data_IF_219273507993
#
_entry.id   IF_219273507993
#
_cell.length_a   1.000
_cell.length_b   1.000
_cell.length_c   1.000
_cell.angle_alpha   90.00
_cell.angle_beta   90.00
_cell.angle_gamma   90.00
#
_symmetry.space_group_name_H-M   'P 1'
#
loop_
_entity.id
_entity.type
_entity.pdbx_description
1 polymer ?
#
# COMPACT_ATOMS: atom_id res chain seq x y z
N UNK A 1 33.33 25.85 41.11
CA UNK A 1 33.78 25.17 39.78
C UNK A 1 32.33 25.09 39.15
N UNK A 2 32.08 25.64 38.12
CA UNK A 2 30.92 24.94 37.37
C UNK A 2 31.60 24.44 36.04
N UNK A 3 31.93 22.67 35.96
CA UNK A 3 32.13 22.02 34.48
C UNK A 3 31.06 21.86 34.17
N UNK A 4 30.99 23.36 32.92
CA UNK A 4 30.25 22.67 31.57
C UNK A 4 30.59 21.61 30.98
N UNK A 5 29.81 20.35 30.80
CA UNK A 5 30.46 19.66 29.89
C UNK A 5 29.72 19.99 28.74
N UNK A 6 30.54 20.62 27.29
CA UNK A 6 30.33 20.47 26.36
C UNK A 6 30.70 18.73 25.48
N UNK A 7 29.42 18.21 25.64
CA UNK A 7 29.17 17.14 24.53
C UNK A 7 28.02 17.55 23.90
N UNK A 8 28.02 17.92 22.71
CA UNK A 8 27.35 17.94 22.04
C UNK A 8 27.70 18.75 20.62
N UNK A 9 28.16 17.71 19.79
CA UNK A 9 29.17 18.01 18.49
C UNK A 9 27.81 17.71 17.61
N UNK A 10 27.34 18.72 17.32
CA UNK A 10 26.43 18.91 16.27
C UNK A 10 26.60 18.54 15.05
N UNK A 11 26.27 17.82 14.40
CA UNK A 11 27.12 16.67 13.28
C UNK A 11 26.70 18.01 12.28
N UNK A 12 27.89 18.74 11.78
CA UNK A 12 27.38 20.35 10.93
C UNK A 12 27.52 20.19 9.19
N UNK A 13 26.74 18.35 8.90
CA UNK A 13 26.82 17.84 7.63
C UNK A 13 25.61 17.94 7.31
N UNK A 14 24.25 18.22 8.20
CA UNK A 14 22.71 17.87 7.36
C UNK A 14 22.80 18.81 7.02
N UNK A 15 22.67 19.05 5.74
CA UNK A 15 22.00 19.70 5.04
C UNK A 15 20.41 20.08 4.89
N UNK A 16 20.22 21.73 5.19
CA UNK A 16 19.05 22.32 5.14
C UNK A 16 18.20 21.68 3.77
N UNK A 17 16.85 21.48 4.45
CA UNK A 17 15.82 21.15 3.25
C UNK A 17 14.39 21.50 3.88
N UNK A 18 14.06 21.37 2.93
CA UNK A 18 12.02 21.86 2.70
C UNK A 18 11.27 20.64 2.04
N UNK A 19 10.13 20.74 2.79
CA UNK A 19 8.67 20.04 1.94
C UNK A 19 8.36 21.46 1.81
N UNK A 20 7.39 21.24 0.53
CA UNK A 20 6.69 22.52 0.29
C UNK A 20 5.33 21.62 -0.32
N UNK A 21 3.64 22.15 0.01
CA UNK A 21 2.77 21.28 0.20
C UNK A 21 2.14 22.29 -1.47
N UNK A 22 1.32 22.08 -2.20
CA UNK A 22 0.52 22.31 -3.35
C UNK A 22 0.21 23.62 -3.22
N UNK A 23 -0.41 23.91 -1.43
CA UNK A 23 -1.14 24.97 -1.42
C UNK A 23 0.02 25.88 -0.68
N UNK A 24 1.17 26.07 -0.83
CA UNK A 24 2.34 26.77 -0.38
C UNK A 24 2.56 26.47 1.44
N UNK A 25 1.99 25.61 1.71
CA UNK A 25 2.49 25.33 3.04
C UNK A 25 3.70 24.78 2.69
N UNK A 26 4.94 25.29 3.92
CA UNK A 26 6.34 24.83 4.10
C UNK A 26 6.98 24.26 5.15
N UNK A 27 7.40 23.49 5.26
CA UNK A 27 7.85 22.49 6.58
C UNK A 27 9.69 23.04 6.21
N UNK A 28 10.59 23.29 7.53
CA UNK A 28 11.71 23.33 7.21
C UNK A 28 12.34 21.43 8.26
N UNK A 29 13.28 21.49 7.80
CA UNK A 29 14.13 20.44 8.03
C UNK A 29 15.55 19.98 7.77
N UNK A 30 15.73 18.62 8.07
CA UNK A 30 17.17 18.37 7.20
C UNK A 30 17.02 17.28 6.27
N UNK A 31 18.16 17.32 5.74
CA UNK A 31 18.60 16.14 4.70
C UNK A 31 18.28 14.81 5.47
N UNK A 32 17.65 14.14 4.75
CA UNK A 32 17.39 12.55 5.19
C UNK A 32 17.67 11.43 3.99
N UNK A 33 18.15 10.16 4.02
CA UNK A 33 18.55 10.10 2.97
C UNK A 33 19.24 10.75 2.17
N UNK A 34 18.72 10.37 0.48
CA UNK A 34 19.42 10.90 -0.59
C UNK A 34 19.05 12.55 -0.64
N UNK A 35 20.13 13.24 -1.14
CA UNK A 35 20.50 14.81 -1.29
C UNK A 35 19.62 15.21 -2.88
N UNK A 36 18.78 16.11 -2.86
CA UNK A 36 18.32 16.27 -3.94
C UNK A 36 16.83 16.54 -4.44
N UNK A 37 15.80 16.05 -5.33
CA UNK A 37 14.70 16.65 -4.95
C UNK A 37 13.73 15.66 -5.38
N UNK A 38 12.14 15.73 -4.86
CA UNK A 38 11.45 14.51 -5.19
C UNK A 38 9.75 15.28 -5.16
N UNK A 39 9.00 14.69 -5.99
CA UNK A 39 7.86 15.11 -6.00
C UNK A 39 6.50 13.47 -5.95
N UNK A 40 5.64 13.68 -5.40
CA UNK A 40 4.70 12.88 -5.05
C UNK A 40 3.12 13.81 -4.48
N UNK A 41 2.58 12.32 -4.14
CA UNK A 41 1.38 13.04 -3.05
C UNK A 41 1.74 12.70 -1.68
N UNK A 42 1.50 13.94 -0.78
CA UNK A 42 1.55 13.59 0.27
C UNK A 42 0.54 12.99 0.97
N UNK A 43 1.66 12.12 1.57
CA UNK A 43 0.32 11.18 2.59
C UNK A 43 0.76 10.59 4.12
N UNK A 44 -0.07 10.58 4.92
CA UNK A 44 0.66 9.53 6.54
C UNK A 44 0.44 8.18 6.35
N UNK A 45 1.45 7.89 7.46
CA UNK A 45 0.91 6.49 7.94
C UNK A 45 1.32 6.36 9.52
N UNK A 46 0.20 5.47 10.08
CA UNK A 46 -0.37 5.78 11.71
C UNK A 46 0.80 4.61 11.96
N UNK A 47 1.30 3.17 11.37
CA UNK A 47 2.38 2.28 11.89
C UNK A 47 3.42 3.03 12.87
N UNK A 48 3.06 2.58 13.72
CA UNK A 48 4.12 2.81 15.01
C UNK A 48 5.56 1.23 14.92
N UNK A 49 5.37 0.76 14.18
CA UNK A 49 6.31 -0.63 13.84
C UNK A 49 6.26 -0.27 12.23
N UNK A 50 7.25 -1.19 11.93
CA UNK A 50 7.31 -1.82 10.21
C UNK A 50 7.02 -0.82 9.24
N UNK A 51 7.90 0.32 9.43
CA UNK A 51 8.62 1.71 8.35
C UNK A 51 9.52 0.32 7.47
N UNK A 52 10.01 -0.43 7.43
CA UNK A 52 10.95 -1.33 6.02
C UNK A 52 9.64 -1.85 5.11
N UNK A 53 8.66 -2.14 5.93
CA UNK A 53 7.60 -2.87 4.88
C UNK A 53 7.21 -1.96 4.00
N UNK A 54 6.48 -0.82 4.91
CA UNK A 54 5.82 0.46 4.72
C UNK A 54 6.34 0.87 3.25
N UNK A 55 8.11 1.17 3.46
CA UNK A 55 8.45 1.61 2.55
C UNK A 55 8.94 0.78 1.22
N UNK A 56 8.68 -0.33 1.22
CA UNK A 56 8.81 -1.61 0.09
C UNK A 56 7.50 -2.04 -0.31
N UNK A 57 6.45 -1.26 -0.17
CA UNK A 57 4.60 -2.24 -0.17
C UNK A 57 4.84 -0.81 -1.86
N UNK A 58 4.57 -1.74 -2.70
CA UNK A 58 4.58 -1.00 -3.97
C UNK A 58 3.59 0.06 -4.41
N UNK A 59 1.93 0.03 -3.58
CA UNK A 59 1.03 1.18 -3.40
C UNK A 59 1.72 2.17 -3.11
N UNK A 60 2.80 2.94 -2.35
CA UNK A 60 3.12 3.72 -1.96
C UNK A 60 3.79 4.08 -3.56
N UNK A 61 4.18 4.03 -4.44
CA UNK A 61 4.38 4.74 -5.73
C UNK A 61 3.88 5.75 -6.16
N UNK A 62 5.13 6.87 -5.80
CA UNK A 62 4.61 8.15 -6.47
C UNK A 62 3.82 8.70 -5.46
N UNK A 63 4.15 8.44 -3.84
CA UNK A 63 3.76 9.06 -2.76
C UNK A 63 4.54 9.23 -2.22
N UNK A 64 4.59 10.41 -1.16
CA UNK A 64 5.63 10.79 -0.32
C UNK A 64 5.17 10.33 1.44
N UNK A 65 5.42 9.56 1.77
CA UNK A 65 4.98 8.82 3.09
C UNK A 65 5.71 9.49 4.21
N UNK A 66 4.90 10.53 5.04
CA UNK A 66 5.20 10.69 6.23
C UNK A 66 4.83 10.12 7.67
N UNK A 67 5.83 9.94 8.34
CA UNK A 67 5.38 9.17 9.11
C UNK A 67 4.69 9.96 10.68
N UNK A 68 4.05 9.18 11.08
CA UNK A 68 3.45 9.94 12.32
C UNK A 68 3.73 9.31 13.79
N UNK A 69 4.54 8.67 13.29
CA UNK A 69 5.56 7.56 14.79
C UNK A 69 6.37 9.27 15.04
N UNK A 70 6.68 9.54 15.67
CA UNK A 70 8.09 10.59 15.85
C UNK A 70 9.75 9.71 15.48
N UNK A 71 9.56 8.66 16.29
CA UNK A 71 11.10 7.55 16.01
C UNK A 71 10.94 6.94 15.06
N UNK A 72 11.66 6.91 13.69
CA UNK A 72 11.74 6.23 12.70
C UNK A 72 12.98 5.61 12.39
N UNK A 73 13.39 4.50 11.93
CA UNK A 73 14.71 3.45 12.25
C UNK A 73 15.56 2.59 13.11
N UNK A 74 14.63 2.95 14.37
CA UNK A 74 15.06 2.56 15.24
C UNK A 74 15.36 0.98 15.62
N UNK A 75 15.22 0.30 14.84
CA UNK A 75 15.39 -1.62 14.33
C UNK A 75 15.94 -1.74 13.11
N UNK A 76 16.84 -0.61 12.57
CA UNK A 76 17.18 -0.43 11.76
C UNK A 76 16.45 -1.19 10.14
N UNK A 77 17.42 -1.77 8.88
CA UNK A 77 17.02 -2.16 8.15
C UNK A 77 17.46 -3.80 7.99
N UNK A 78 16.91 -4.90 7.66
CA UNK A 78 17.03 -5.81 7.24
C UNK A 78 16.85 -6.78 5.69
N UNK A 79 17.14 -8.19 5.53
CA UNK A 79 17.01 -8.25 4.14
C UNK A 79 15.73 -9.02 4.25
N UNK A 80 15.00 -9.46 5.27
CA UNK A 80 13.86 -10.44 5.48
C UNK A 80 12.74 -9.60 5.29
N UNK A 81 12.63 -8.55 5.67
CA UNK A 81 10.69 -7.42 5.69
C UNK A 81 10.94 -6.57 4.57
N UNK A 82 11.61 -6.48 3.76
CA UNK A 82 11.26 -5.85 1.80
C UNK A 82 9.66 -6.51 2.31
N UNK A 83 9.08 -6.01 1.59
CA UNK A 83 7.30 -6.83 1.01
C UNK A 83 7.52 -6.96 -0.67
N UNK A 84 8.71 -5.90 -1.46
CA UNK A 84 9.19 -6.23 -2.86
C UNK A 84 11.07 -5.88 -3.04
N UNK A 85 10.43 -6.00 -4.05
CA UNK A 85 12.51 -5.76 -4.32
C UNK A 85 13.25 -4.51 -4.06
N UNK A 86 12.52 -3.49 -4.04
CA UNK A 86 13.06 -2.19 -3.55
C UNK A 86 12.11 -1.04 -3.22
N UNK A 87 12.36 -0.10 -2.35
CA UNK A 87 11.30 1.16 -2.01
C UNK A 87 10.71 1.61 -3.39
N UNK A 88 9.51 1.74 -2.93
CA UNK A 88 8.57 2.67 -3.86
C UNK A 88 8.40 3.99 -3.45
N UNK A 89 8.09 4.36 -2.32
CA UNK A 89 8.17 5.82 -1.79
C UNK A 89 8.75 6.72 -2.72
N UNK A 90 8.51 7.50 -3.32
CA UNK A 90 8.92 8.71 -3.87
C UNK A 90 9.49 9.85 -3.06
N UNK A 91 9.31 9.97 -1.50
CA UNK A 91 10.39 10.44 -0.85
C UNK A 91 9.61 10.10 0.59
N UNK A 92 10.64 10.32 1.44
CA UNK A 92 10.10 10.32 3.24
C UNK A 92 10.13 11.26 4.64
N UNK A 93 9.32 11.38 4.64
CA UNK A 93 8.73 12.62 6.09
C UNK A 93 9.23 11.66 7.39
N UNK A 94 9.94 12.31 8.11
CA UNK A 94 10.14 11.77 9.47
C UNK A 94 10.34 12.76 10.82
N UNK A 95 9.90 12.64 12.02
CA UNK A 95 10.21 13.41 12.83
C UNK A 95 11.45 13.93 13.64
N UNK A 96 12.12 12.11 13.87
CA UNK A 96 13.31 12.15 14.89
C UNK A 96 13.80 11.00 14.19
N UNK A 97 14.91 10.77 12.81
CA UNK A 97 15.32 9.86 12.82
C UNK A 97 16.43 9.16 13.97
N UNK A 98 16.29 7.49 13.83
CA UNK A 98 16.86 6.92 15.26
C UNK A 98 18.18 7.33 14.90
N UNK A 99 19.16 7.52 15.59
CA UNK A 99 20.63 7.77 14.94
C UNK A 99 21.69 6.46 15.54
N UNK A 100 21.34 5.69 15.78
CA UNK A 100 21.62 4.21 15.37
C UNK A 100 20.77 2.90 15.91
N UNK A 101 20.71 2.05 15.35
CA UNK A 101 19.74 1.41 15.37
C UNK A 101 19.91 -0.12 16.73
N UNK A 102 19.09 -0.20 17.51
CA UNK A 102 19.50 -1.44 17.86
C UNK A 102 18.32 -2.77 17.88
N UNK A 103 18.45 -3.53 16.93
CA UNK A 103 17.52 -4.50 16.41
C UNK A 103 19.00 -5.80 16.54
N UNK A 104 18.65 -6.82 16.72
CA UNK A 104 19.54 -7.88 16.26
C UNK A 104 19.71 -8.50 14.89
N UNK A 105 18.20 -8.14 14.40
CA UNK A 105 17.80 -8.46 13.06
C UNK A 105 18.95 -7.38 12.01
N UNK A 106 19.15 -6.51 12.48
CA UNK A 106 19.45 -4.83 11.98
C UNK A 106 20.53 -5.69 11.45
N UNK A 107 20.91 -5.00 9.83
CA UNK A 107 21.98 -5.59 9.16
C UNK A 107 22.65 -3.88 8.63
N UNK A 108 21.66 -3.16 8.56
CA UNK A 108 21.99 -1.66 8.19
C UNK A 108 21.17 -0.64 8.77
N UNK A 109 21.78 0.65 8.95
CA UNK A 109 20.87 1.98 8.91
C UNK A 109 19.76 2.31 7.70
N UNK A 110 18.58 3.09 8.59
CA UNK A 110 17.53 3.20 7.79
C UNK A 110 17.96 4.79 6.28
N UNK A 111 18.60 5.42 7.31
CA UNK A 111 19.62 6.60 6.06
C UNK A 111 20.16 6.35 5.11
N UNK A 112 21.01 5.04 5.64
CA UNK A 112 21.80 4.46 4.38
C UNK A 112 21.27 3.59 3.09
N UNK A 113 20.41 2.75 4.14
CA UNK A 113 19.07 2.25 2.70
C UNK A 113 18.38 3.30 2.04
N UNK A 114 17.67 4.56 2.59
CA UNK A 114 17.64 5.47 1.88
C UNK A 114 18.39 5.83 0.61
N UNK A 115 19.89 6.10 0.98
CA UNK A 115 20.57 6.99 0.45
C UNK A 115 20.80 6.46 -1.02
N UNK A 116 21.07 4.48 -0.30
CA UNK A 116 21.77 3.70 -1.59
C UNK A 116 20.72 3.37 -2.51
N UNK A 117 19.47 3.91 -2.63
CA UNK A 117 18.24 3.81 -3.30
C UNK A 117 17.95 4.86 -3.84
N UNK A 118 18.73 6.32 -3.62
CA UNK A 118 18.63 7.38 -3.97
C UNK A 118 16.89 7.91 -3.46
N UNK A 119 16.50 7.43 -2.44
CA UNK A 119 15.30 8.33 -1.42
C UNK A 119 15.50 9.41 -1.08
N UNK A 120 14.83 10.33 -1.45
CA UNK A 120 14.67 11.73 -0.81
C UNK A 120 13.99 11.97 0.08
N UNK A 121 14.72 12.16 1.28
CA UNK A 121 13.93 12.58 2.82
C UNK A 121 14.42 13.73 3.11
N UNK A 122 13.26 14.20 4.26
CA UNK A 122 13.50 14.74 5.26
C UNK A 122 12.96 14.67 6.77
N UNK A 123 14.05 14.92 7.81
CA UNK A 123 14.17 15.24 9.23
C UNK A 123 13.50 16.04 10.07
N UNK A 124 13.50 16.04 10.97
CA UNK A 124 13.31 16.75 12.43
C UNK A 124 11.89 18.28 12.02
N UNK A 125 10.77 17.61 10.84
CA UNK A 125 9.72 18.35 10.52
C UNK A 125 8.92 18.08 11.47
N UNK A 126 7.55 19.14 11.87
CA UNK A 126 6.86 18.74 12.81
C UNK A 126 5.23 17.85 11.80
N UNK A 127 5.47 16.41 12.15
CA UNK A 127 4.91 15.74 11.46
C UNK A 127 3.20 15.75 11.89
N UNK A 128 3.38 15.87 12.99
CA UNK A 128 1.69 15.79 13.58
C UNK A 128 1.31 17.22 13.12
N UNK A 129 1.81 18.43 12.78
CA UNK A 129 1.14 19.82 12.38
C UNK A 129 0.82 19.42 10.47
N UNK A 130 1.84 18.50 10.12
CA UNK A 130 1.94 17.96 8.39
C UNK A 130 0.19 17.11 8.46
N UNK A 131 0.26 16.02 9.63
CA UNK A 131 -0.74 15.03 9.57
C UNK A 131 -1.80 15.75 9.30
N UNK A 132 -1.53 16.68 10.35
CA UNK A 132 -3.65 17.63 10.79
C UNK A 132 -3.97 18.24 9.55
N UNK A 133 -3.04 18.87 9.14
CA UNK A 133 -3.02 19.57 7.37
C UNK A 133 -3.83 18.53 6.92
N UNK A 134 -2.91 17.63 6.34
CA UNK A 134 -3.43 16.25 5.29
C UNK A 134 -4.79 15.98 5.70
N UNK A 135 -4.88 16.00 7.17
CA UNK A 135 -6.21 15.42 7.43
C UNK A 135 -7.28 16.14 7.25
N UNK A 136 -7.21 17.47 6.88
CA UNK A 136 -8.45 18.86 7.01
C UNK A 136 -8.42 19.27 5.77
N UNK A 137 -7.15 19.21 4.78
CA UNK A 137 -7.26 19.80 3.42
C UNK A 137 -7.17 18.49 2.26
N UNK A 138 -6.91 16.81 2.67
CA UNK A 138 -6.69 15.84 1.77
C UNK A 138 -5.57 15.72 1.34
N UNK A 139 -5.07 14.35 1.04
CA UNK A 139 -3.87 14.42 0.35
C UNK A 139 -3.90 15.23 -0.74
N UNK A 140 -2.31 15.78 -0.92
CA UNK A 140 -2.28 16.87 -2.26
C UNK A 140 -1.00 16.83 -2.93
N UNK A 141 -0.57 17.10 -3.81
CA UNK A 141 0.69 17.50 -4.15
C UNK A 141 1.79 17.55 -3.14
N UNK A 142 3.02 17.51 -3.42
CA UNK A 142 4.46 17.83 -2.48
C UNK A 142 5.54 17.86 -2.89
N UNK A 143 6.64 18.57 -2.85
CA UNK A 143 7.72 18.33 -2.84
C UNK A 143 8.76 18.80 -1.95
N UNK A 144 10.07 17.20 -1.82
CA UNK A 144 10.82 17.53 -0.87
C UNK A 144 12.24 18.35 -1.55
N UNK A 145 12.87 18.94 -1.30
CA UNK A 145 14.18 19.59 -1.42
C UNK A 145 15.29 19.21 -0.58
N UNK A 146 16.21 19.22 -0.97
CA UNK A 146 17.78 19.10 0.35
C UNK A 146 18.45 19.55 -0.50
N UNK A 147 19.60 20.39 0.19
CA UNK A 147 21.06 20.79 -0.34
C UNK A 147 20.87 21.64 -1.24
N UNK A 148 21.02 21.58 -2.75
CA UNK A 148 21.39 22.66 -3.50
C UNK A 148 19.43 23.09 -3.95
N UNK A 149 18.95 22.36 -4.09
CA UNK A 149 17.78 22.19 -4.28
C UNK A 149 16.58 23.39 -3.27
N UNK A 150 17.05 23.19 -2.48
CA UNK A 150 16.93 23.53 -1.57
C UNK A 150 16.70 25.41 -1.12
N UNK A 151 18.10 25.58 -1.87
CA UNK A 151 18.42 27.06 -2.04
C UNK A 151 17.79 27.97 -3.12
N UNK A 152 16.38 27.65 -3.86
CA UNK A 152 15.52 28.30 -5.01
C UNK A 152 14.23 28.83 -3.70
N UNK A 153 13.88 29.70 -4.52
CA UNK A 153 12.86 30.44 -3.57
C UNK A 153 11.63 29.83 -3.44
N UNK A 154 10.68 29.98 -2.24
CA UNK A 154 9.72 29.20 -2.11
C UNK A 154 8.45 29.54 -3.16
N UNK A 155 8.63 30.08 -3.93
CA UNK A 155 7.76 30.99 -4.65
C UNK A 155 8.17 29.77 -5.95
N UNK A 156 9.42 29.53 -6.60
CA UNK A 156 9.83 29.13 -7.73
C UNK A 156 9.61 26.88 -7.01
N UNK A 157 10.04 26.69 -5.79
CA UNK A 157 9.71 25.50 -5.27
C UNK A 157 8.41 25.22 -5.46
N UNK A 158 7.19 25.77 -5.07
CA UNK A 158 5.47 25.61 -5.10
C UNK A 158 5.34 25.73 -6.67
N UNK A 159 6.30 26.32 -7.95
CA UNK A 159 5.77 26.48 -9.06
C UNK A 159 6.13 25.11 -9.16
N UNK A 160 6.33 24.43 -8.61
CA UNK A 160 7.47 23.12 -9.53
C UNK A 160 6.36 21.75 -8.90
N UNK A 161 6.20 21.80 -7.44
CA UNK A 161 5.09 21.21 -6.98
C UNK A 161 4.12 20.85 -7.65
N UNK A 162 3.48 22.35 -7.86
CA UNK A 162 2.07 22.41 -8.54
C UNK A 162 2.15 21.93 -10.30
N UNK A 163 3.58 22.04 -10.53
CA UNK A 163 3.78 21.51 -11.75
C UNK A 163 3.39 19.46 -11.96
N UNK A 164 3.71 18.88 -10.45
CA UNK A 164 3.73 17.60 -10.92
C UNK A 164 2.59 17.16 -11.20
N UNK A 165 2.36 16.01 -11.40
CA UNK A 165 1.33 14.98 -11.75
C UNK A 165 -0.04 14.67 -10.73
N UNK A 166 -0.39 14.96 -10.84
CA UNK A 166 -1.74 14.64 -9.60
C UNK A 166 -1.70 12.53 -9.79
N UNK A 167 -1.89 12.15 -7.91
CA UNK A 167 -2.44 11.12 -8.22
C UNK A 167 -4.33 10.55 -8.86
N UNK A 168 -4.79 11.33 -8.85
CA UNK A 168 -6.27 11.22 -9.52
C UNK A 168 -5.72 10.67 -11.00
N UNK A 169 -5.93 9.45 -11.29
CA UNK A 169 -6.48 9.37 -13.23
C UNK A 169 -4.94 8.89 -13.23
N UNK A 170 -4.23 8.48 -12.24
CA UNK A 170 -2.75 8.04 -12.59
C UNK A 170 -2.90 6.00 -12.62
N UNK A 171 -2.06 6.15 -13.83
CA UNK A 171 -2.31 4.81 -14.29
C UNK A 171 -0.71 3.79 -13.93
N UNK A 172 -0.94 3.03 -12.51
CA UNK A 172 0.55 3.17 -12.00
C UNK A 172 1.12 1.65 -11.92
N UNK A 173 -0.19 0.47 -12.01
CA UNK A 173 0.06 -0.60 -11.43
C UNK A 173 1.29 -1.70 -12.81
N UNK A 174 1.28 -1.09 -14.06
CA UNK A 174 2.61 -1.46 -15.00
C UNK A 174 3.60 -1.07 -14.49
N UNK A 175 3.62 -0.20 -14.13
CA UNK A 175 4.89 0.46 -13.58
C UNK A 175 5.64 -0.41 -12.49
N UNK A 176 4.95 -1.01 -11.43
CA UNK A 176 5.18 -1.86 -10.86
C UNK A 176 5.43 -3.38 -10.31
N UNK A 177 4.30 -3.81 -10.81
CA UNK A 177 3.89 -5.26 -11.46
C UNK A 177 5.16 -6.04 -12.48
N UNK A 178 5.53 -7.12 -12.07
CA UNK A 178 6.36 -8.09 -12.60
C UNK A 178 6.47 -7.76 -13.93
N UNK A 179 7.43 -8.37 -14.51
CA UNK A 179 8.06 -8.48 -16.07
C UNK A 179 7.66 -9.88 -16.41
N UNK A 180 7.88 -11.04 -15.74
CA UNK A 180 7.87 -12.00 -16.26
C UNK A 180 7.15 -12.69 -15.05
N UNK A 181 6.65 -13.65 -15.57
CA UNK A 181 5.85 -14.87 -14.99
C UNK A 181 6.72 -15.17 -13.58
N UNK A 182 6.40 -15.91 -12.45
CA UNK A 182 6.90 -16.37 -11.96
C UNK A 182 6.18 -17.27 -10.71
N UNK A 183 6.72 -18.50 -9.96
CA UNK A 183 5.96 -19.42 -9.09
C UNK A 183 6.87 -19.21 -7.71
N UNK A 184 5.76 -19.09 -6.86
CA UNK A 184 6.29 -19.16 -5.64
C UNK A 184 5.19 -20.76 -4.90
N UNK A 185 5.97 -21.56 -4.69
CA UNK A 185 5.78 -22.88 -4.47
C UNK A 185 5.19 -23.28 -3.39
N UNK A 186 4.07 -24.07 -3.33
CA UNK A 186 3.17 -24.31 -2.06
C UNK A 186 4.89 -24.62 -1.16
N UNK A 187 4.51 -23.96 0.49
CA UNK A 187 5.05 -24.75 1.66
C UNK A 187 4.35 -25.92 2.31
N UNK A 188 4.80 -27.15 2.09
CA UNK A 188 4.52 -28.39 2.35
C UNK A 188 3.65 -29.30 1.43
N UNK A 189 2.67 -29.75 1.18
CA UNK A 189 1.84 -30.73 0.40
C UNK A 189 0.97 -29.65 -0.09
N UNK A 190 0.82 -29.62 -1.61
CA UNK A 190 0.36 -28.88 -2.94
C UNK A 190 -0.83 -29.32 -3.04
N UNK A 191 -1.71 -28.25 -2.16
CA UNK A 191 -3.23 -28.72 -2.31
C UNK A 191 -4.16 -27.85 -3.63
N UNK A 192 -3.89 -26.92 -3.94
CA UNK A 192 -4.05 -25.98 -4.69
C UNK A 192 -2.84 -25.22 -5.54
N UNK A 193 -3.44 -24.62 -6.94
CA UNK A 193 -3.01 -23.70 -7.83
C UNK A 193 -3.76 -22.54 -7.84
N UNK A 194 -2.87 -21.54 -7.90
CA UNK A 194 -3.94 -20.00 -7.59
C UNK A 194 -2.41 -19.51 -8.90
N UNK A 195 -3.51 -18.53 -9.98
CA UNK A 195 -3.08 -17.68 -11.15
C UNK A 195 -3.10 -16.52 -10.50
N UNK A 196 -2.37 -15.53 -9.57
CA UNK A 196 -2.35 -14.60 -9.27
C UNK A 196 -1.69 -13.31 -10.12
N UNK A 197 -2.71 -11.96 -10.19
CA UNK A 197 -2.17 -10.92 -11.69
C UNK A 197 -1.66 -9.74 -10.45
N UNK A 198 -0.61 -9.86 -10.84
CA UNK A 198 0.66 -8.65 -9.91
C UNK A 198 0.06 -7.41 -10.36
N UNK A 199 -0.76 -6.57 -9.69
CA UNK A 199 -0.82 -5.13 -9.95
C UNK A 199 0.19 -4.15 -8.94
N UNK A 200 0.98 -5.00 -8.48
CA UNK A 200 1.78 -4.26 -7.12
C UNK A 200 1.66 -5.27 -5.59
N UNK A 201 1.97 -6.77 -6.16
CA UNK A 201 1.73 -7.58 -5.17
C UNK A 201 3.33 -7.53 -4.35
N UNK A 202 2.29 -7.77 -2.92
CA UNK A 202 3.22 -7.74 -1.51
C UNK A 202 3.86 -8.93 -1.72
N UNK A 203 5.20 -9.15 -1.05
CA UNK A 203 5.54 -10.82 -1.14
C UNK A 203 5.29 -11.82 -0.24
N UNK A 204 4.36 -10.68 1.14
CA UNK A 204 3.55 -11.48 1.95
C UNK A 204 2.50 -12.61 1.56
N UNK A 205 1.90 -11.43 0.73
CA UNK A 205 0.61 -11.94 -0.05
C UNK A 205 0.65 -13.59 -0.75
N UNK A 206 1.47 -13.91 -1.77
CA UNK A 206 1.79 -14.88 -1.94
C UNK A 206 2.53 -16.15 -1.21
N UNK A 207 3.81 -15.53 -0.14
CA UNK A 207 3.71 -16.15 1.03
C UNK A 207 3.07 -16.70 1.76
N UNK A 208 1.61 -15.84 2.44
CA UNK A 208 0.46 -16.89 3.06
C UNK A 208 -0.42 -17.74 2.61
N UNK A 209 -0.65 -17.28 1.02
CA UNK A 209 -1.19 -18.41 0.17
C UNK A 209 -0.38 -19.44 0.18
N UNK A 210 0.99 -20.07 -0.10
CA UNK A 210 1.80 -20.92 0.13
C UNK A 210 1.90 -21.52 1.54
N UNK A 211 1.97 -20.96 2.92
CA UNK A 211 1.61 -21.18 4.41
C UNK A 211 0.02 -22.65 4.30
N UNK A 212 -0.32 -22.46 2.97
CA UNK A 212 -1.55 -23.06 3.19
C UNK A 212 -1.70 -24.21 1.92
N UNK A 213 -0.61 -24.35 1.40
CA UNK A 213 -0.09 -25.26 0.34
C UNK A 213 -0.52 -25.08 -1.67
N UNK A 214 -1.20 -23.65 -1.47
CA UNK A 214 -0.94 -22.82 -2.67
C UNK A 214 0.13 -22.94 -3.44
N UNK A 215 -0.04 -23.29 -4.75
CA UNK A 215 1.36 -22.86 -5.21
C UNK A 215 1.28 -21.76 -6.24
N UNK A 216 1.71 -20.48 -6.32
CA UNK A 216 0.96 -19.61 -6.43
C UNK A 216 1.98 -18.96 -8.56
N UNK A 217 1.10 -19.09 -9.07
CA UNK A 217 1.75 -18.36 -10.10
C UNK A 217 1.54 -16.90 -10.54
N UNK A 218 2.22 -16.03 -10.30
CA UNK A 218 2.11 -14.65 -10.49
C UNK A 218 2.41 -13.99 -12.11
N UNK A 219 1.79 -13.08 -12.30
CA UNK A 219 1.86 -13.32 -13.74
C UNK A 219 1.87 -11.57 -13.41
N UNK A 220 1.93 -11.05 -15.27
CA UNK A 220 2.36 -10.13 -14.53
C UNK A 220 0.58 -9.11 -15.05
N UNK A 221 0.67 -7.75 -14.60
CA UNK A 221 -0.49 -6.77 -15.03
C UNK A 221 -0.99 -6.96 -16.55
N UNK A 222 -0.47 -7.67 -17.14
CA UNK A 222 -0.55 -7.49 -18.96
C UNK A 222 -0.82 -8.69 -19.24
N UNK A 223 -1.46 -9.61 -17.96
CA UNK A 223 -1.63 -10.82 -18.26
C UNK A 223 -3.07 -11.11 -18.70
N UNK A 224 -3.15 -12.22 -19.93
CA UNK A 224 -4.43 -12.34 -20.51
C UNK A 224 -4.92 -13.47 -19.65
N UNK A 225 -6.57 -13.21 -20.35
CA UNK A 225 -7.37 -14.46 -20.04
C UNK A 225 -6.35 -15.88 -20.45
N UNK A 226 -6.12 -16.23 -21.63
CA UNK A 226 -5.44 -17.51 -22.04
C UNK A 226 -4.35 -17.35 -21.25
N UNK A 227 -3.72 -16.82 -20.71
CA UNK A 227 -2.55 -16.78 -19.83
C UNK A 227 -2.68 -17.75 -18.66
N UNK A 228 -3.91 -17.20 -17.72
CA UNK A 228 -4.78 -17.82 -16.73
C UNK A 228 -5.06 -19.03 -17.08
N UNK A 229 -5.88 -19.25 -18.15
CA UNK A 229 -6.47 -20.75 -18.62
C UNK A 229 -5.33 -21.57 -18.62
N UNK A 230 -4.04 -20.99 -19.44
CA UNK A 230 -2.53 -22.07 -19.32
C UNK A 230 -2.68 -22.93 -17.99
N UNK A 231 -2.39 -22.17 -16.97
CA UNK A 231 -2.24 -22.59 -15.93
C UNK A 231 -3.27 -24.01 -15.09
N UNK A 232 -4.17 -23.62 -15.29
CA UNK A 232 -5.64 -24.12 -15.14
C UNK A 232 -5.38 -23.68 -13.80
N UNK A 233 -5.68 -22.94 -13.35
CA UNK A 233 -5.90 -22.58 -11.58
C UNK A 233 -6.83 -23.25 -11.12
N UNK A 234 -6.97 -23.44 -9.50
CA UNK A 234 -8.20 -23.29 -9.01
C UNK A 234 -8.91 -22.37 -8.39
N UNK A 235 -8.16 -21.23 -8.42
CA UNK A 235 -8.35 -20.58 -7.63
C UNK A 235 -7.76 -18.67 -8.24
N UNK A 236 -8.21 -17.88 -8.60
CA UNK A 236 -7.97 -16.74 -9.49
C UNK A 236 -7.81 -15.55 -8.26
N UNK A 237 -6.25 -14.49 -8.06
CA UNK A 237 -6.29 -13.57 -7.39
C UNK A 237 -5.60 -12.24 -7.85
N UNK A 238 -6.39 -11.24 -7.26
CA UNK A 238 -6.21 -10.16 -7.99
C UNK A 238 -5.23 -9.27 -6.51
N UNK A 239 -3.87 -8.87 -6.92
CA UNK A 239 -3.24 -8.22 -5.98
C UNK A 239 -3.75 -6.78 -5.31
N UNK A 240 -3.23 -6.57 -3.98
CA UNK A 240 -2.87 -4.69 -4.21
C UNK A 240 -2.10 -3.74 -5.28
N UNK A 241 -1.92 -2.88 -5.18
CA UNK A 241 -1.35 -2.02 -6.33
C UNK A 241 -1.53 -0.39 -6.00
N UNK A 242 -0.82 0.40 -6.91
CA UNK A 242 -0.59 2.03 -7.06
C UNK A 242 -1.58 2.17 -7.40
N UNK A 243 -2.00 3.74 -7.64
CA UNK A 243 -3.02 4.16 -8.58
C UNK A 243 -3.93 4.43 -8.63
N UNK A 244 -4.98 5.09 -9.51
CA UNK A 244 -6.58 5.50 -9.49
C UNK A 244 -6.92 3.51 -10.24
N UNK A 245 -7.84 3.39 -9.51
CA UNK A 245 -8.48 2.51 -10.05
C UNK A 245 -9.67 2.55 -11.36
N UNK A 246 -9.84 4.22 -11.89
CA UNK A 246 -10.62 4.15 -12.83
C UNK A 246 -9.80 4.20 -14.05
N UNK A 247 -8.55 3.52 -13.95
CA UNK A 247 -8.09 3.71 -15.45
C UNK A 247 -7.64 2.33 -15.57
N UNK A 248 -7.99 1.33 -14.44
CA UNK A 248 -7.58 -0.09 -14.70
C UNK A 248 -8.71 -0.96 -15.08
N UNK A 249 -8.93 -0.26 -16.61
CA UNK A 249 -10.06 -1.42 -17.34
C UNK A 249 -9.50 -2.72 -18.24
N UNK A 250 -8.07 -2.68 -18.08
CA UNK A 250 -7.70 -3.97 -18.22
C UNK A 250 -7.96 -5.16 -17.10
N UNK A 251 -7.29 -4.77 -16.19
CA UNK A 251 -7.63 -5.54 -14.90
C UNK A 251 -8.92 -6.04 -14.50
N UNK A 252 -9.76 -4.77 -15.13
CA UNK A 252 -11.52 -4.99 -14.76
C UNK A 252 -11.94 -5.93 -15.91
N UNK A 253 -11.80 -6.07 -16.94
CA UNK A 253 -11.90 -6.88 -18.08
C UNK A 253 -11.43 -8.50 -18.34
N UNK A 254 -10.12 -8.50 -17.55
CA UNK A 254 -9.85 -10.03 -17.16
C UNK A 254 -10.10 -10.52 -15.73
N UNK A 255 -10.68 -9.99 -15.23
CA UNK A 255 -11.49 -10.15 -13.86
C UNK A 255 -13.44 -10.67 -14.04
N UNK A 256 -13.96 -9.59 -15.15
CA UNK A 256 -14.76 -10.04 -15.81
C UNK A 256 -14.93 -11.40 -16.34
N UNK A 257 -14.10 -11.53 -17.17
CA UNK A 257 -13.81 -13.17 -17.59
C UNK A 257 -13.56 -14.21 -16.63
N UNK A 258 -13.13 -14.24 -15.64
CA UNK A 258 -12.79 -14.85 -14.66
C UNK A 258 -13.96 -14.96 -13.54
N UNK A 259 -14.82 -14.04 -13.68
CA UNK A 259 -16.44 -14.24 -12.93
C UNK A 259 -17.03 -14.69 -13.97
N UNK A 260 -17.18 -14.90 -14.92
CA UNK A 260 -17.97 -15.73 -16.02
C UNK A 260 -18.07 -17.03 -16.08
N UNK A 261 -16.51 -17.60 -15.92
CA UNK A 261 -15.85 -18.79 -16.12
C UNK A 261 -16.31 -19.25 -14.49
N UNK A 262 -16.60 -18.62 -13.44
CA UNK A 262 -17.57 -18.94 -11.91
C UNK A 262 -15.91 -19.82 -11.39
N UNK A 263 -14.68 -19.09 -11.86
CA UNK A 263 -13.37 -19.79 -10.77
C UNK A 263 -13.56 -19.03 -9.61
N UNK A 264 -13.11 -19.85 -8.67
CA UNK A 264 -12.69 -18.68 -7.14
C UNK A 264 -12.02 -17.72 -7.00
N UNK A 265 -12.42 -16.48 -6.74
CA UNK A 265 -11.67 -15.31 -6.85
C UNK A 265 -11.66 -14.29 -5.69
N UNK A 266 -10.53 -14.21 -5.41
CA UNK A 266 -10.30 -13.39 -4.03
C UNK A 266 -9.55 -11.85 -4.48
N UNK A 267 -9.93 -10.70 -4.30
CA UNK A 267 -9.17 -9.69 -4.41
C UNK A 267 -8.47 -8.49 -3.04
N UNK A 268 -7.93 -8.24 -3.31
CA UNK A 268 -7.24 -7.38 -1.85
C UNK A 268 -6.83 -6.00 -2.75
N UNK A 269 -6.90 -4.95 -1.52
CA UNK A 269 -6.97 -3.73 -1.93
C UNK A 269 -7.51 -2.99 -3.30
N UNK A 270 -6.24 -3.06 -4.56
CA UNK A 270 -6.44 -2.60 -5.64
C UNK A 270 -7.57 -3.85 -6.18
N UNK A 271 -7.53 -5.32 -6.09
CA UNK A 271 -8.00 -5.69 -6.71
C UNK A 271 -9.57 -5.57 -6.46
N UNK A 272 -10.16 -5.34 -4.53
CA UNK A 272 -11.56 -4.88 -4.36
C UNK A 272 -12.02 -3.89 -5.34
N UNK A 273 -11.31 -3.12 -5.19
CA UNK A 273 -11.74 -1.97 -6.29
C UNK A 273 -12.13 -2.65 -8.07
N UNK A 274 -10.88 -3.38 -8.56
CA UNK A 274 -11.31 -3.99 -9.65
C UNK A 274 -12.83 -4.75 -9.79
N UNK A 275 -12.91 -5.76 -8.76
CA UNK A 275 -13.67 -5.92 -8.55
C UNK A 275 -14.80 -5.15 -8.16
N UNK A 276 -15.46 -4.35 -7.71
CA UNK A 276 -16.15 -3.20 -7.82
C UNK A 276 -16.56 -2.47 -8.53
N UNK A 277 -15.63 -2.05 -9.65
CA UNK A 277 -15.83 -1.89 -11.16
C UNK A 277 -16.33 -3.04 -12.07
N UNK A 278 -15.48 -4.04 -11.76
CA UNK A 278 -16.03 -5.27 -12.32
C UNK A 278 -17.59 -5.32 -12.46
N UNK A 279 -18.66 -5.29 -10.92
CA UNK A 279 -19.33 -5.58 -10.84
C UNK A 279 -20.54 -4.25 -11.33
N UNK A 280 -20.21 -3.19 -11.63
CA UNK A 280 -20.86 -2.29 -11.82
C UNK A 280 -21.08 -1.47 -11.19
N UNK A 281 -19.97 -1.24 -9.83
CA UNK A 281 -19.89 -0.19 -8.89
C UNK A 281 -18.58 0.92 -9.41
N UNK A 282 -18.94 2.26 -8.42
CA UNK A 282 -18.48 3.67 -8.88
C UNK A 282 -17.43 3.12 -7.90
N UNK A 283 -16.31 4.21 -8.46
CA UNK A 283 -14.85 4.03 -7.46
C UNK A 283 -14.66 5.74 -6.99
N UNK A 284 -14.28 5.81 -5.38
CA UNK A 284 -13.90 7.26 -5.06
C UNK A 284 -12.48 7.68 -4.87
N UNK A 285 -11.90 8.90 -4.42
CA UNK A 285 -10.78 9.01 -4.37
C UNK A 285 -11.27 9.60 -2.65
N UNK A 286 -10.95 9.08 -1.87
CA UNK A 286 -11.29 9.30 -0.21
C UNK A 286 -10.19 10.87 0.08
N UNK A 287 -10.78 11.57 0.61
CA UNK A 287 -9.94 13.03 1.19
C UNK A 287 -8.19 12.81 1.74
N UNK A 288 -8.08 11.93 2.36
CA UNK A 288 -6.88 11.55 3.03
C UNK A 288 -6.47 10.05 2.66
N UNK A 289 -7.21 9.15 2.73
CA UNK A 289 -7.07 7.82 2.66
C UNK A 289 -6.75 6.97 3.91
N UNK A 290 -7.09 5.67 4.18
CA UNK A 290 -6.69 4.74 5.15
C UNK A 290 -5.46 4.37 5.15
N UNK A 291 -4.22 4.37 5.82
CA UNK A 291 -3.07 3.86 5.84
C UNK A 291 -2.56 3.83 7.41
N UNK A 292 -2.62 3.19 7.97
CA UNK A 292 -1.84 2.70 9.23
C UNK A 292 -2.12 1.04 9.31
N UNK A 293 -2.51 0.28 10.82
CA UNK A 293 -2.02 -0.72 11.17
C UNK A 293 -3.20 -0.61 12.21
N UNK A 294 -4.40 -0.06 12.77
CA UNK A 294 -5.10 0.23 13.53
C UNK A 294 -6.06 0.56 13.24
N UNK A 295 -7.28 -0.07 11.70
CA UNK A 295 -7.99 0.97 11.36
C UNK A 295 -9.15 -0.68 11.58
N UNK A 296 -10.01 -0.24 12.16
CA UNK A 296 -11.23 -1.12 13.04
C UNK A 296 -12.30 -1.46 11.93
N UNK A 297 -12.28 -2.62 11.09
CA UNK A 297 -13.08 -2.86 10.19
C UNK A 297 -14.04 -3.90 10.85
N UNK A 298 -15.30 -4.38 10.59
CA UNK A 298 -16.13 -4.92 10.75
C UNK A 298 -16.97 -6.12 9.74
N UNK A 299 -16.83 -7.72 9.86
CA UNK A 299 -17.23 -8.39 9.29
C UNK A 299 -18.52 -8.43 9.29
N UNK A 300 -19.56 -8.24 8.58
CA UNK A 300 -21.28 -7.75 8.52
C UNK A 300 -21.68 -9.62 8.28
N UNK A 301 -20.96 -10.24 8.40
CA UNK A 301 -21.04 -11.94 8.11
C UNK A 301 -21.53 -12.52 9.01
N UNK A 302 -20.46 -11.86 9.99
CA UNK A 302 -20.22 -12.38 11.55
C UNK A 302 -20.15 -11.97 12.54
N UNK A 303 -20.06 -10.19 12.65
CA UNK A 303 -20.58 -9.38 13.29
C UNK A 303 -19.50 -9.12 13.98
N UNK A 304 -18.04 -10.00 13.61
CA UNK A 304 -16.74 -9.63 14.21
C UNK A 304 -15.86 -8.84 13.54
N UNK A 305 -15.24 -7.80 14.72
CA UNK A 305 -14.66 -6.55 14.71
C UNK A 305 -13.37 -6.89 14.14
N UNK A 306 -12.23 -6.58 13.41
CA UNK A 306 -10.69 -6.65 13.06
C UNK A 306 -10.28 -5.61 13.34
N UNK A 307 -8.92 -5.43 13.91
CA UNK A 307 -7.88 -4.62 13.67
C UNK A 307 -6.77 -4.83 12.41
N UNK A 308 -6.92 -4.23 11.34
CA UNK A 308 -6.29 -4.27 10.31
C UNK A 308 -5.10 -3.02 9.74
N UNK A 309 -4.32 -3.42 8.52
CA UNK A 309 -3.53 -2.87 7.99
C UNK A 309 -4.14 -2.24 6.64
N UNK A 310 -3.64 -1.24 6.35
CA UNK A 310 -4.77 -0.39 5.49
C UNK A 310 -3.48 0.67 4.44
N UNK A 311 -3.62 0.37 3.63
CA UNK A 311 -2.43 1.43 2.81
C UNK A 311 -3.49 1.58 1.07
N UNK A 312 -4.62 2.34 1.07
CA UNK A 312 -5.49 3.28 0.17
C UNK A 312 -5.96 4.52 0.04
N UNK A 313 -5.83 4.86 -1.26
CA UNK A 313 -6.40 6.45 -0.98
C UNK A 313 -7.64 6.71 -2.15
N UNK A 314 -8.16 5.09 -2.54
CA UNK A 314 -9.81 4.75 -3.16
C UNK A 314 -10.47 3.99 -2.49
N UNK A 315 -11.69 4.20 -2.65
CA UNK A 315 -12.83 3.53 -2.15
C UNK A 315 -14.16 3.03 -3.13
N UNK A 316 -14.48 1.80 -3.00
CA UNK A 316 -15.98 1.47 -4.13
C UNK A 316 -16.81 2.15 -3.27
N UNK A 317 -17.74 2.70 -4.39
CA UNK A 317 -19.19 3.04 -4.39
C UNK A 317 -20.46 2.28 -3.93
N UNK A 318 -20.28 1.08 -2.97
CA UNK A 318 -20.85 0.06 -3.20
C UNK A 318 -22.30 0.65 -1.61
N UNK A 319 -23.56 0.39 -2.19
CA UNK A 319 -24.54 0.38 -1.07
C UNK A 319 -24.65 -0.60 -0.20
N UNK A 320 -24.70 0.24 1.01
CA UNK A 320 -23.98 -0.70 2.15
C UNK A 320 -25.43 -1.61 2.83
N UNK A 321 -26.27 -0.97 2.94
CA UNK A 321 -27.73 -1.55 2.87
C UNK A 321 -28.93 -2.19 2.34
N UNK A 322 -28.12 -2.77 1.20
CA UNK A 322 -28.77 -3.46 0.72
C UNK A 322 -28.20 -4.87 -0.53
N UNK A 323 -28.50 -5.67 -0.65
CA UNK A 323 -28.11 -6.29 -2.04
C UNK A 323 -28.09 -5.95 -3.15
N UNK A 324 -27.35 -6.16 -3.94
CA UNK A 324 -26.96 -5.46 -5.44
C UNK A 324 -27.34 -6.65 -6.36
N UNK A 325 -27.96 -6.34 -7.08
CA UNK A 325 -28.23 -7.08 -8.52
C UNK A 325 -26.89 -6.87 -9.53
N UNK A 326 -25.99 -7.98 -9.80
CA UNK A 326 -24.85 -7.65 -10.87
C UNK A 326 -25.21 -8.35 -11.94
N UNK A 327 -24.23 -7.92 -12.75
CA UNK A 327 -24.37 -9.10 -14.34
C UNK A 327 -24.09 -10.60 -13.73
N UNK A 328 -22.98 -10.88 -12.27
CA UNK A 328 -22.22 -11.75 -12.15
C UNK A 328 -23.10 -12.49 -10.96
N UNK A 329 -24.11 -12.06 -10.85
CA UNK A 329 -24.96 -12.34 -9.70
C UNK A 329 -25.52 -11.32 -8.45
N UNK A 330 -25.80 -11.87 -7.42
CA UNK A 330 -26.15 -11.17 -6.28
C UNK A 330 -24.38 -10.59 -5.29
N UNK A 331 -24.74 -9.39 -5.12
CA UNK A 331 -23.48 -8.75 -4.51
C UNK A 331 -23.84 -8.10 -3.21
N UNK A 332 -23.38 -8.14 -2.10
CA UNK A 332 -23.18 -7.62 -0.76
C UNK A 332 -22.19 -7.18 -0.37
N UNK A 333 -21.74 -5.60 0.33
CA UNK A 333 -20.66 -5.59 1.15
C UNK A 333 -20.74 -6.24 2.42
N UNK A 334 -19.56 -6.65 2.32
CA UNK A 334 -19.41 -7.74 3.43
C UNK A 334 -18.57 -7.44 4.56
N UNK A 335 -17.46 -6.03 4.41
CA UNK A 335 -16.85 -5.48 5.44
C UNK A 335 -17.39 -3.82 5.34
N UNK A 336 -17.01 -3.24 6.76
CA UNK A 336 -17.05 -1.80 6.49
C UNK A 336 -16.45 -1.13 7.78
N UNK A 337 -15.71 -0.34 7.36
CA UNK A 337 -15.01 0.18 8.41
C UNK A 337 -15.59 1.32 9.52
N UNK A 338 -15.44 0.94 10.73
CA UNK A 338 -16.21 1.51 11.48
C UNK A 338 -15.98 3.00 12.00
N UNK A 339 -14.56 3.64 11.66
CA UNK A 339 -14.38 5.26 11.83
C UNK A 339 -15.24 5.96 10.95
N UNK A 340 -15.56 5.54 9.51
CA UNK A 340 -16.23 6.48 8.52
C UNK A 340 -16.96 5.87 7.73
N UNK A 341 -17.38 4.25 7.95
CA UNK A 341 -18.33 3.61 7.31
C UNK A 341 -18.02 3.47 5.62
N UNK A 342 -16.73 3.51 5.42
CA UNK A 342 -16.52 3.16 3.98
C UNK A 342 -16.68 1.45 3.71
N UNK A 343 -16.67 1.05 2.86
CA UNK A 343 -16.82 -0.04 2.09
C UNK A 343 -15.60 -0.91 2.25
N UNK A 344 -14.86 -1.88 2.85
CA UNK A 344 -13.90 -2.60 3.19
C UNK A 344 -13.44 -3.88 2.23
N UNK A 345 -15.07 -4.33 1.70
CA UNK A 345 -15.10 -5.73 1.24
C UNK A 345 -16.37 -5.99 0.33
N UNK A 346 -16.13 -6.65 -0.54
CA UNK A 346 -17.17 -7.02 -1.39
C UNK A 346 -17.44 -9.07 -1.25
N UNK A 347 -19.00 -9.24 -1.30
CA UNK A 347 -18.85 -10.57 -2.00
C UNK A 347 -20.23 -11.29 -2.92
N UNK A 348 -20.06 -11.80 -3.54
CA UNK A 348 -21.08 -12.58 -4.32
C UNK A 348 -21.43 -13.76 -3.91
N UNK A 349 -22.50 -13.89 -3.79
CA UNK A 349 -23.47 -14.36 -3.43
C UNK A 349 -24.24 -15.77 -4.16
N UNK A 350 -23.92 -15.89 -5.13
CA UNK A 350 -24.61 -16.51 -6.32
C UNK A 350 -23.30 -17.49 -6.91
N UNK A 351 -21.95 -16.72 -6.82
CA UNK A 351 -20.32 -17.16 -7.24
C UNK A 351 -19.37 -17.06 -6.31
N UNK A 352 -17.94 -17.85 -6.69
CA UNK A 352 -17.56 -17.85 -5.21
C UNK A 352 -16.39 -17.03 -5.78
N UNK A 353 -16.83 -15.46 -5.48
CA UNK A 353 -15.40 -14.52 -5.59
C UNK A 353 -16.14 -13.51 -4.47
N UNK A 354 -15.06 -12.96 -3.62
CA UNK A 354 -15.06 -11.69 -2.53
C UNK A 354 -13.78 -11.08 -2.47
N UNK A 355 -13.73 -10.08 -1.75
CA UNK A 355 -12.38 -8.68 -1.85
C UNK A 355 -12.21 -8.02 -0.23
N UNK A 356 -11.65 -7.70 0.05
CA UNK A 356 -11.60 -6.92 0.74
C UNK A 356 -10.62 -5.46 0.49
N UNK A 357 -10.74 -4.79 1.35
CA UNK A 357 -10.00 -3.20 0.78
C UNK A 357 -8.61 -3.19 1.18
N UNK A 358 -8.68 -3.73 2.57
CA UNK A 358 -7.15 -3.76 3.53
C UNK A 358 -6.74 -4.89 3.37
N UNK A 359 -5.20 -4.81 3.90
CA UNK A 359 -4.21 -5.92 3.64
C UNK A 359 -4.23 -7.23 4.79
N UNK A 360 -4.89 -8.52 4.65
CA UNK A 360 -4.89 -9.95 5.05
C UNK A 360 -3.41 -10.60 5.37
N UNK A 361 -2.40 -10.17 4.77
CA UNK A 361 -1.46 -10.41 4.73
C UNK A 361 -0.24 -9.40 5.71
N UNK A 362 -0.59 -8.65 6.23
CA UNK A 362 -0.45 -7.39 7.18
C UNK A 362 0.95 -7.01 6.77
N UNK A 363 1.81 -7.76 7.08
CA UNK A 363 3.35 -7.09 7.12
C UNK A 363 3.67 -5.38 6.38
N UNK A 364 3.81 -4.67 7.11
CA UNK A 364 3.24 -4.65 8.23
C UNK A 364 1.57 -4.54 9.37
N UNK A 365 1.21 -5.04 10.75
CA UNK A 365 0.54 -5.09 11.08
C UNK A 365 -0.32 -6.18 11.55
N UNK A 366 -1.71 -5.93 12.41
CA UNK A 366 -2.15 -7.15 12.69
C UNK A 366 -2.42 -8.15 11.89
N UNK A 367 -2.77 -9.31 12.44
CA UNK A 367 -3.25 -10.49 11.73
C UNK A 367 -4.25 -10.89 12.07
N UNK A 368 -5.25 -10.14 12.55
CA UNK A 368 -6.80 -10.39 12.70
C UNK A 368 -7.18 -10.76 11.50
N UNK A 369 -7.26 -10.70 10.62
CA UNK A 369 -7.07 -10.91 8.88
C UNK A 369 -7.31 -12.20 8.39
N UNK A 370 -5.95 -12.65 8.91
CA UNK A 370 -5.45 -13.78 8.09
C UNK A 370 -6.55 -14.84 7.44
N UNK A 371 -7.46 -14.68 8.18
CA UNK A 371 -8.41 -16.30 8.20
C UNK A 371 -8.92 -15.90 6.99
N UNK A 372 -8.75 -14.81 5.92
CA UNK A 372 -9.49 -14.52 4.70
C UNK A 372 -8.76 -15.37 3.86
N UNK A 373 -7.76 -15.36 3.67
CA UNK A 373 -6.79 -16.63 3.21
C UNK A 373 -7.04 -17.88 3.19
N UNK A 374 -7.74 -18.72 4.04
CA UNK A 374 -8.48 -19.21 4.57
C UNK A 374 -10.43 -19.64 3.95
N UNK A 375 -10.64 -18.53 3.97
CA UNK A 375 -11.78 -18.60 3.40
C UNK A 375 -11.81 -18.74 1.99
N UNK A 376 -10.44 -18.55 1.10
CA UNK A 376 -10.39 -18.31 -0.44
C UNK A 376 -9.62 -19.66 -0.25
N UNK A 377 -9.08 -20.49 0.68
CA UNK A 377 -9.29 -22.59 0.42
C UNK A 377 -10.32 -22.82 0.20
N UNK A 378 -11.83 -22.45 1.26
CA UNK A 378 -12.63 -23.22 1.19
C UNK A 378 -13.59 -22.91 0.04
N UNK A 379 -13.74 -21.71 -0.65
CA UNK A 379 -14.20 -21.27 -1.76
C UNK A 379 -13.70 -22.10 -2.80
N UNK A 380 -12.12 -22.39 -2.94
CA UNK A 380 -11.41 -23.69 -3.64
C UNK A 380 -12.21 -25.20 -3.90
N UNK A 381 -12.00 -25.48 -2.13
CA UNK A 381 -12.55 -26.64 -1.84
C UNK A 381 -13.87 -26.80 -2.32
N UNK A 382 -14.70 -26.01 -2.06
CA UNK A 382 -16.34 -26.21 -2.47
C UNK A 382 -16.50 -26.15 -3.69
N UNK A 383 -15.69 -25.76 -4.78
CA UNK A 383 -15.56 -25.60 -6.28
C UNK A 383 -15.05 -26.86 -6.73
N UNK A 384 -14.30 -28.04 -5.90
CA UNK A 384 -13.88 -29.32 -6.58
C UNK A 384 -15.03 -29.89 -5.81
N UNK A 385 -15.25 -29.58 -4.94
CA UNK A 385 -16.63 -30.46 -4.49
C UNK A 385 -17.90 -30.97 -5.53
#
# INVERSE_FOLDING_TARGET
MMTTSARGATDTTAKDALLVLEDGRTFRGRAYGAVGETFGEAVFSTGMTGYQETLTDPSYHRQVVVMTAPHIGNTGVNDEDPESARIWVAGYVVRDPARTPSNWRATRTLDEELRNQGVVGISGVDTRALTRHLRERGAMRVGIFSGEAAAHSEADLLARVQAAPAMKGADLCGEVATKEPYVVPAIGEKRFTVAAVDLGIKGMTPHRMAERGIEVHVLPATATAQDIEAIAPDGVFFSNGPGDPATADHPVELMRGVLERGTPLFGICFGNQILGRALGFGTFKLKYGHRGINQPVQDRTTGKVEVTAHNHGFAVDAPVDRVSDTPYGRAEVSHVCLNDGVVEGLRLLDKPAFSVQYHPEAAAGPHDAAYLFDRFVTLMEDQRA
#
